data_IF_019977134861
#
_entry.id   IF_019977134861
#
_cell.length_a   1.000
_cell.length_b   1.000
_cell.length_c   1.000
_cell.angle_alpha   90.00
_cell.angle_beta   90.00
_cell.angle_gamma   90.00
#
_symmetry.space_group_name_H-M   'P 1'
#
loop_
_entity.id
_entity.type
_entity.pdbx_description
1 polymer ?
#
# COMPACT_ATOMS: atom_id res chain seq x y z
N UNK A 1 -7.59 17.29 2.14
CA UNK A 1 -8.24 17.08 1.79
C UNK A 1 -8.55 15.81 2.00
N UNK A 2 -10.05 15.17 2.37
CA UNK A 2 -10.17 13.54 3.00
C UNK A 2 -10.45 12.60 1.75
N UNK A 3 -9.24 12.36 1.71
CA UNK A 3 -8.61 10.73 0.76
C UNK A 3 -9.99 9.73 1.40
N UNK A 4 -10.69 9.49 0.22
CA UNK A 4 -11.62 8.34 0.70
C UNK A 4 -10.63 6.98 1.06
N UNK A 5 -10.99 6.05 1.80
CA UNK A 5 -10.16 4.59 2.56
C UNK A 5 -9.90 4.05 1.26
N UNK A 6 -10.61 4.08 -0.33
CA UNK A 6 -10.08 3.16 -1.14
C UNK A 6 -8.86 3.84 -1.93
N UNK A 7 -9.01 5.18 -2.40
CA UNK A 7 -7.81 6.07 -2.83
C UNK A 7 -6.76 6.04 -1.35
N UNK A 8 -6.55 5.54 -0.51
CA UNK A 8 -5.59 5.20 0.16
C UNK A 8 -5.18 4.12 0.38
N UNK A 9 -6.41 3.00 0.47
CA UNK A 9 -5.72 1.17 0.39
C UNK A 9 -4.80 1.17 -1.09
N UNK A 10 -5.67 1.89 -1.83
CA UNK A 10 -5.03 2.19 -3.11
C UNK A 10 -3.22 2.49 -3.32
N UNK A 11 -3.51 3.60 -2.67
CA UNK A 11 -1.96 4.26 -2.29
C UNK A 11 -1.19 3.17 -1.98
N UNK A 12 -1.34 3.06 -0.68
CA UNK A 12 -0.39 2.23 0.00
C UNK A 12 0.00 1.14 -0.84
N UNK A 13 -1.14 -0.06 -1.08
CA UNK A 13 -1.38 -1.16 -1.83
C UNK A 13 -0.02 -1.04 -2.81
N UNK A 14 -0.23 -0.25 -3.63
CA UNK A 14 0.49 0.37 -5.11
C UNK A 14 2.27 0.13 -4.24
N UNK A 15 2.32 0.97 -3.71
CA UNK A 15 3.63 1.37 -3.00
C UNK A 15 4.66 -0.05 -2.19
N UNK A 16 3.52 -0.55 -1.74
CA UNK A 16 3.95 -1.77 -1.23
C UNK A 16 4.40 -2.73 -2.07
N UNK A 17 3.51 -3.06 -3.09
CA UNK A 17 3.71 -4.13 -4.66
C UNK A 17 4.72 -3.47 -5.21
N UNK A 18 5.30 -2.35 -5.14
CA UNK A 18 6.51 -1.47 -6.23
C UNK A 18 7.17 -1.55 -5.01
N UNK A 19 8.00 -1.34 -4.10
CA UNK A 19 9.07 -1.74 -3.16
C UNK A 19 9.20 -3.20 -2.99
N UNK A 20 8.62 -4.38 -3.38
CA UNK A 20 8.54 -5.91 -3.21
C UNK A 20 10.01 -6.04 -3.37
N UNK A 21 10.80 -6.83 -2.57
CA UNK A 21 11.81 -6.89 -3.36
C UNK A 21 12.11 -8.34 -4.23
N UNK A 22 10.98 -8.98 -4.24
CA UNK A 22 10.82 -9.85 -5.05
C UNK A 22 10.38 -9.40 -6.97
N UNK A 23 9.72 -8.33 -6.92
CA UNK A 23 9.37 -7.68 -8.29
C UNK A 23 10.23 -7.69 -9.07
N UNK A 24 11.35 -7.43 -8.77
CA UNK A 24 12.68 -8.01 -10.03
C UNK A 24 12.65 -9.00 -10.81
N UNK A 25 12.82 -10.13 -9.46
CA UNK A 25 12.54 -11.43 -10.19
C UNK A 25 11.18 -11.81 -10.78
N UNK A 26 9.75 -11.14 -10.18
CA UNK A 26 8.65 -11.93 -10.49
C UNK A 26 8.04 -10.47 -10.80
N UNK A 27 8.22 -9.56 -12.18
CA UNK A 27 7.42 -8.47 -12.07
C UNK A 27 5.56 -8.94 -12.24
N UNK A 28 4.88 -10.22 -12.91
CA UNK A 28 3.87 -10.30 -12.71
C UNK A 28 2.93 -10.82 -11.32
N UNK A 29 3.88 -10.75 -10.37
CA UNK A 29 2.86 -10.96 -9.42
C UNK A 29 2.80 -9.64 -8.55
N UNK A 30 3.70 -8.78 -9.08
CA UNK A 30 3.08 -7.51 -8.25
C UNK A 30 1.95 -7.12 -8.78
N UNK A 31 1.31 -6.85 -9.77
CA UNK A 31 -0.17 -6.49 -9.97
C UNK A 31 -1.18 -7.81 -8.94
N UNK A 32 -1.35 -8.54 -8.92
CA UNK A 32 -1.97 -9.19 -7.94
C UNK A 32 -1.76 -9.03 -6.73
N UNK A 33 -0.27 -9.04 -6.12
CA UNK A 33 0.15 -8.13 -4.82
C UNK A 33 -0.37 -7.50 -4.28
N UNK A 34 -0.94 -6.36 -5.28
CA UNK A 34 -1.20 -4.79 -5.37
C UNK A 34 -3.22 -5.09 -5.17
N UNK A 35 -3.22 -6.31 -5.55
CA UNK A 35 -5.15 -6.07 -5.42
C UNK A 35 -4.99 -6.98 -4.52
N UNK A 36 -4.37 -7.77 -3.89
CA UNK A 36 -4.50 -8.53 -2.38
C UNK A 36 -4.07 -7.43 -1.44
N UNK A 37 -3.62 -6.64 -0.83
CA UNK A 37 -3.21 -6.00 -0.26
C UNK A 37 -4.31 -4.68 0.09
N UNK A 38 -4.50 -4.02 -1.32
CA UNK A 38 -5.75 -2.90 -1.36
C UNK A 38 -6.94 -3.88 -0.86
N UNK A 39 -7.65 -5.42 -0.57
CA UNK A 39 -8.84 -5.77 -0.49
C UNK A 39 -8.31 -5.61 0.81
N UNK A 40 -6.87 -6.43 1.20
CA UNK A 40 -6.80 -5.99 3.05
C UNK A 40 -7.20 -5.06 3.90
N UNK A 41 -6.26 -3.86 3.46
CA UNK A 41 -5.83 -2.59 3.27
C UNK A 41 -7.65 -2.26 3.62
N UNK A 42 -8.31 -2.36 2.71
CA UNK A 42 -10.18 -1.78 3.01
C UNK A 42 -10.72 -2.33 4.03
N UNK A 43 -10.40 -4.07 4.28
CA UNK A 43 -10.76 -4.64 5.30
C UNK A 43 -11.62 -4.16 6.27
N UNK A 44 -9.72 -3.49 6.84
CA UNK A 44 -9.96 -2.54 8.47
C UNK A 44 -9.02 -1.06 8.18
N UNK A 45 -10.18 0.09 7.32
CA UNK A 45 -8.74 1.44 7.06
C UNK A 45 -8.81 1.81 8.33
N UNK A 46 -9.22 1.95 9.09
CA UNK A 46 -9.35 2.73 10.58
C UNK A 46 -8.18 1.78 11.35
N UNK A 47 -8.14 0.71 11.74
CA UNK A 47 -7.26 -0.10 12.31
C UNK A 47 -5.90 0.06 11.81
N UNK A 48 -5.71 -0.10 10.17
CA UNK A 48 -4.38 -0.56 9.47
C UNK A 48 -3.64 1.16 8.93
N UNK A 49 -4.74 2.33 9.25
CA UNK A 49 -4.21 3.74 9.47
C UNK A 49 -3.36 3.86 10.70
N UNK A 50 -3.73 3.40 11.65
CA UNK A 50 -3.07 3.74 12.95
C UNK A 50 -1.64 2.90 12.81
N UNK A 51 -1.10 2.01 11.91
CA UNK A 51 -0.15 1.42 11.72
C UNK A 51 0.84 2.73 11.04
N UNK A 52 0.28 3.98 10.54
CA UNK A 52 1.09 4.69 9.28
C UNK A 52 2.11 5.29 10.85
N UNK A 53 3.54 5.31 10.48
CA UNK A 53 4.56 6.23 11.14
C UNK A 53 4.97 5.17 12.66
N UNK A 54 4.34 3.64 12.40
CA UNK A 54 5.36 3.06 13.05
C UNK A 54 6.22 1.69 12.84
N UNK A 55 6.53 1.91 11.45
CA UNK A 55 7.51 1.18 10.73
C UNK A 55 6.97 0.16 10.38
N UNK A 56 5.85 0.15 10.57
CA UNK A 56 5.45 -1.16 9.07
C UNK A 56 4.50 -0.67 8.04
N UNK A 57 3.87 0.98 8.08
CA UNK A 57 3.41 1.57 7.05
C UNK A 57 4.02 2.55 7.76
N UNK A 58 5.07 3.52 6.69
CA UNK A 58 6.27 4.62 6.76
C UNK A 58 4.97 5.73 6.10
N UNK A 59 4.96 6.94 6.76
CA UNK A 59 4.25 8.31 6.37
C UNK A 59 5.24 8.59 4.81
N UNK A 60 6.37 7.74 4.55
CA UNK A 60 7.28 8.24 3.03
C UNK A 60 6.33 7.58 2.30
N UNK A 61 5.17 6.93 2.24
CA UNK A 61 4.86 5.48 1.81
C UNK A 61 3.51 6.41 0.69
N UNK A 62 3.43 7.85 1.16
CA UNK A 62 2.43 8.60 0.86
C UNK A 62 2.82 9.92 -0.22
N UNK A 63 4.29 9.81 -0.16
CA UNK A 63 4.83 10.78 -0.70
C UNK A 63 5.14 10.22 -2.45
N UNK A 64 4.95 11.34 -3.05
CA UNK A 64 4.98 11.57 -4.72
C UNK A 64 6.63 10.64 -4.92
N UNK A 65 6.71 9.33 -5.79
CA UNK A 65 8.36 9.25 -6.20
C UNK A 65 8.58 9.62 -7.47
N UNK A 66 9.66 10.98 -6.57
CA UNK A 66 10.46 11.33 -8.08
C UNK A 66 10.90 10.85 -9.12
#
# INVERSE_FOLDING_TARGET
MSHSAKEWAAAIAGRLADEWDGKRDFPDDAAPLQGVLEKALLASPTECMKLVGTGVIEESYFEDID
#
